data_IF_119149661597
#
_entry.id   IF_119149661597
#
_cell.length_a   1.000
_cell.length_b   1.000
_cell.length_c   1.000
_cell.angle_alpha   90.00
_cell.angle_beta   90.00
_cell.angle_gamma   90.00
#
_symmetry.space_group_name_H-M   'P 1'
#
loop_
_entity.id
_entity.type
_entity.pdbx_description
1 polymer ?
#
# COMPACT_ATOMS: atom_id res chain seq x y z
N UNK A 1 -5.32 -10.78 -31.44
CA UNK A 1 -3.94 -10.37 -30.35
C UNK A 1 -5.15 -10.31 -29.04
N UNK A 2 -5.31 -11.35 -28.30
CA UNK A 2 -5.78 -11.17 -27.17
C UNK A 2 -5.20 -10.25 -25.96
N UNK A 3 -5.71 -9.04 -26.14
CA UNK A 3 -5.91 -8.15 -24.97
C UNK A 3 -6.32 -8.68 -23.63
N UNK A 4 -5.28 -9.46 -23.00
CA UNK A 4 -5.59 -9.76 -21.52
C UNK A 4 -5.59 -8.60 -21.13
N UNK A 5 -6.15 -7.98 -20.79
CA UNK A 5 -6.92 -6.89 -19.26
C UNK A 5 -6.39 -7.86 -18.00
N UNK A 6 -5.06 -7.57 -17.77
CA UNK A 6 -4.22 -7.73 -17.12
C UNK A 6 -5.22 -7.52 -15.54
N UNK A 7 -5.75 -7.80 -14.44
CA UNK A 7 -6.48 -8.14 -13.42
C UNK A 7 -5.68 -7.11 -12.82
N UNK A 8 -5.74 -5.61 -12.84
CA UNK A 8 -5.00 -5.07 -11.81
C UNK A 8 -5.50 -5.52 -10.54
N UNK A 9 -4.27 -5.31 -9.97
CA UNK A 9 -3.96 -6.17 -8.70
C UNK A 9 -4.68 -5.09 -7.62
N UNK A 10 -6.14 -5.47 -7.10
CA UNK A 10 -6.58 -4.43 -6.14
C UNK A 10 -6.02 -4.02 -5.00
N UNK A 11 -5.08 -2.59 -5.05
CA UNK A 11 -4.30 -2.39 -3.95
C UNK A 11 -5.24 -2.40 -2.84
N UNK A 12 -4.60 -3.15 -1.74
CA UNK A 12 -5.50 -2.96 -0.28
C UNK A 12 -4.85 -2.22 0.88
N UNK A 13 -5.83 -1.59 1.46
CA UNK A 13 -5.29 -0.43 2.86
C UNK A 13 -4.68 -1.10 3.66
N UNK A 14 -3.45 -0.79 4.68
CA UNK A 14 -2.79 -1.48 4.73
C UNK A 14 -2.26 -0.33 6.59
N UNK A 15 -2.61 -0.60 7.86
CA UNK A 15 -1.85 0.28 8.76
C UNK A 15 -0.38 -0.33 9.08
N UNK A 16 0.12 0.90 9.38
CA UNK A 16 1.92 0.79 9.23
C UNK A 16 1.72 0.74 10.75
N UNK A 17 2.46 -0.59 11.79
CA UNK A 17 2.65 -0.91 12.57
C UNK A 17 4.30 -0.19 13.10
N UNK A 18 4.86 -0.35 12.48
CA UNK A 18 6.16 0.12 12.16
C UNK A 18 7.00 1.29 11.38
N UNK A 19 7.54 2.21 11.59
CA UNK A 19 8.31 2.94 10.37
C UNK A 19 8.60 2.78 9.47
N UNK A 20 9.19 2.87 8.11
CA UNK A 20 9.70 2.55 7.61
C UNK A 20 9.78 2.94 5.74
N UNK A 21 10.68 3.07 5.08
CA UNK A 21 10.83 4.06 4.65
C UNK A 21 10.27 3.06 2.76
N UNK A 22 9.35 3.65 2.64
CA UNK A 22 8.85 3.67 0.63
C UNK A 22 9.91 3.74 0.10
N UNK A 23 10.53 2.40 -0.77
CA UNK A 23 11.97 2.59 -1.65
C UNK A 23 11.53 3.65 -2.77
N UNK A 24 10.53 3.56 -3.24
CA UNK A 24 9.80 3.62 -4.36
C UNK A 24 9.85 5.53 -4.54
N UNK A 25 9.24 5.82 -2.97
CA UNK A 25 8.70 7.58 -3.10
C UNK A 25 9.66 8.01 -2.09
N UNK A 26 11.08 7.07 -1.81
CA UNK A 26 11.90 7.97 -0.82
C UNK A 26 10.75 8.35 0.50
N UNK A 27 9.37 8.00 0.92
CA UNK A 27 8.66 8.72 2.20
C UNK A 27 8.48 8.03 3.11
N UNK A 28 8.90 8.32 4.48
CA UNK A 28 9.05 7.55 5.51
C UNK A 28 7.49 7.82 5.82
N UNK A 29 7.07 6.29 6.01
CA UNK A 29 5.71 6.06 6.74
C UNK A 29 5.69 6.26 7.94
N UNK A 30 4.90 6.60 9.28
CA UNK A 30 4.85 6.02 10.66
C UNK A 30 3.73 5.46 10.63
N UNK A 31 3.87 5.30 12.07
CA UNK A 31 3.58 3.88 12.76
C UNK A 31 1.77 4.66 12.81
N UNK A 32 0.82 3.77 12.58
CA UNK A 32 -0.36 4.33 12.79
C UNK A 32 -0.40 5.09 11.45
N UNK A 33 0.29 5.26 10.44
CA UNK A 33 -0.17 5.92 8.59
C UNK A 33 -0.83 4.45 8.28
N UNK A 34 -2.03 5.06 7.19
CA UNK A 34 -2.81 3.95 6.24
C UNK A 34 -2.11 4.36 5.20
N UNK A 35 -1.82 3.33 4.50
CA UNK A 35 -1.07 3.47 3.02
C UNK A 35 -1.97 1.77 2.36
N UNK A 36 -1.77 2.37 0.84
CA UNK A 36 -2.72 1.63 -0.15
C UNK A 36 -1.40 0.65 -0.77
N UNK A 37 -1.46 -0.74 -0.60
CA UNK A 37 -0.54 -1.55 -0.82
C UNK A 37 -0.73 -2.71 -1.72
N UNK A 38 0.29 -2.95 -3.20
CA UNK A 38 -0.34 -3.96 -3.80
C UNK A 38 0.02 -5.05 -2.99
N UNK A 39 -0.63 -6.49 -3.34
CA UNK A 39 -0.29 -7.75 -2.22
C UNK A 39 1.22 -8.17 -2.48
N UNK A 40 1.73 -8.60 -3.02
CA UNK A 40 3.27 -8.44 -3.70
C UNK A 40 4.35 -7.67 -2.47
N UNK A 41 3.60 -5.89 -2.34
CA UNK A 41 4.45 -5.17 -1.85
C UNK A 41 3.68 -6.08 0.06
N UNK A 42 2.65 -5.56 0.34
CA UNK A 42 1.87 -5.87 1.47
C UNK A 42 2.65 -7.18 1.90
N UNK A 43 2.65 -8.31 0.96
CA UNK A 43 3.23 -9.24 1.58
C UNK A 43 4.80 -9.44 2.34
N UNK A 44 5.40 -8.41 1.51
CA UNK A 44 7.22 -8.21 2.45
C UNK A 44 7.21 -7.80 3.57
N UNK A 45 6.13 -6.41 3.94
CA UNK A 45 5.82 -5.58 4.71
C UNK A 45 5.34 -6.27 6.14
N UNK A 46 4.33 -7.32 5.78
CA UNK A 46 3.83 -8.05 6.75
C UNK A 46 4.52 -9.07 7.04
N UNK A 47 5.26 -9.76 6.56
CA UNK A 47 6.19 -10.57 6.60
C UNK A 47 7.46 -10.59 8.00
N UNK A 48 7.80 -8.74 7.57
CA UNK A 48 8.49 -8.07 8.52
C UNK A 48 7.95 -7.62 9.95
N UNK A 49 6.62 -7.47 9.54
CA UNK A 49 5.63 -7.14 10.75
C UNK A 49 5.78 -5.74 10.30
N UNK A 50 5.33 -4.63 9.45
CA UNK A 50 6.07 -3.42 9.38
C UNK A 50 4.41 -3.34 9.45
N UNK A 51 3.31 -3.78 8.67
CA UNK A 51 2.02 -3.72 8.68
C UNK A 51 1.15 -4.31 8.66
N UNK A 52 -0.19 -3.90 8.90
CA UNK A 52 -1.52 -4.66 8.98
C UNK A 52 -2.18 -4.89 8.10
N UNK A 53 -3.42 -5.75 7.58
CA UNK A 53 -4.25 -4.98 7.01
C UNK A 53 -5.64 -4.95 7.58
N UNK A 54 -5.87 -3.40 7.23
CA UNK A 54 -7.26 -3.33 7.68
C UNK A 54 -8.22 -3.22 7.00
N UNK A 55 -8.76 -4.33 7.74
CA UNK A 55 -10.52 -4.38 7.35
C UNK A 55 -11.49 -3.94 6.74
N UNK A 56 -11.20 -2.64 7.75
CA UNK A 56 -12.46 -1.34 7.22
C UNK A 56 -12.21 -0.44 6.49
N UNK A 57 -12.92 -0.71 5.61
CA UNK A 57 -12.59 0.71 4.33
C UNK A 57 -12.40 2.19 5.06
N UNK A 58 -11.68 2.90 4.99
CA UNK A 58 -12.00 3.74 3.71
C UNK A 58 -10.81 3.80 2.44
N UNK A 59 -11.34 3.54 1.65
CA UNK A 59 -10.55 4.69 0.19
C UNK A 59 -10.41 5.69 0.61
N UNK A 60 -8.71 6.31 0.82
CA UNK A 60 -7.86 7.11 0.74
C UNK A 60 -7.12 7.19 -0.51
N UNK A 61 -7.97 7.16 -1.59
CA UNK A 61 -6.88 8.20 -3.32
C UNK A 61 -6.14 8.94 -2.66
N UNK A 62 -5.41 9.52 -2.12
CA UNK A 62 -4.39 10.54 -2.16
C UNK A 62 -4.08 10.52 -3.50
N UNK A 63 -4.97 11.12 -4.27
CA UNK A 63 -4.25 11.33 -5.80
C UNK A 63 -3.46 13.08 -5.49
N UNK A 64 -2.71 12.91 -5.27
CA UNK A 64 -1.80 14.16 -5.26
C UNK A 64 -1.03 14.37 -6.54
N UNK A 65 -2.43 15.15 -7.17
CA UNK A 65 -2.15 15.81 -8.30
C UNK A 65 -0.94 16.80 -8.25
N UNK A 66 -0.25 16.86 -9.22
CA UNK A 66 0.97 17.29 -9.64
C UNK A 66 0.51 18.57 -10.14
N UNK A 67 0.72 19.68 -9.62
CA UNK A 67 0.36 21.17 -10.25
C UNK A 67 1.20 21.39 -11.55
#
# INVERSE_FOLDING_TARGET
MVTQKSKLAECLSYEVLAPYQCPNQRHWYQKGDIVDLLPCEAEFLKLGGKVKLMTSLPTQQKEKANA
#
